data_IF_062991874915
#
_entry.id   IF_062991874915
#
_cell.length_a   1.000
_cell.length_b   1.000
_cell.length_c   1.000
_cell.angle_alpha   90.00
_cell.angle_beta   90.00
_cell.angle_gamma   90.00
#
_symmetry.space_group_name_H-M   'P 1'
#
loop_
_entity.id
_entity.type
_entity.pdbx_description
1 polymer ?
#
# COMPACT_ATOMS: atom_id res chain seq x y z
N UNK A 1 -7.35 1.00 -13.99
CA UNK A 1 -7.35 1.02 -14.96
C UNK A 1 -8.18 -0.12 -16.19
N UNK A 2 -8.67 -1.02 -15.17
CA UNK A 2 -9.31 -1.91 -16.12
C UNK A 2 -11.19 -1.63 -15.11
N UNK A 3 -11.00 -1.18 -14.34
CA UNK A 3 -12.60 -0.32 -13.69
C UNK A 3 -12.42 1.00 -13.30
N UNK A 4 -13.61 1.51 -14.11
CA UNK A 4 -14.03 3.03 -13.96
C UNK A 4 -14.74 3.56 -13.30
N UNK A 5 -15.41 2.75 -12.54
CA UNK A 5 -16.37 2.86 -11.41
C UNK A 5 -15.79 3.48 -10.30
N UNK A 6 -16.08 4.31 -10.14
CA UNK A 6 -15.39 4.93 -8.16
C UNK A 6 -16.43 4.80 -7.58
N UNK A 7 -17.36 4.15 -7.24
CA UNK A 7 -18.35 3.62 -6.35
C UNK A 7 -17.67 1.99 -6.05
N UNK A 8 -17.06 1.11 -6.92
CA UNK A 8 -16.75 0.23 -6.85
C UNK A 8 -15.14 0.32 -5.98
N UNK A 9 -15.06 0.88 -6.72
CA UNK A 9 -13.47 1.22 -6.03
C UNK A 9 -13.13 1.60 -4.58
N UNK A 10 -14.29 1.88 -3.87
CA UNK A 10 -14.26 2.38 -2.75
C UNK A 10 -15.19 1.39 -1.98
N UNK A 11 -15.75 0.61 -2.47
CA UNK A 11 -16.61 -0.44 -2.28
C UNK A 11 -15.25 -1.41 -1.24
N UNK A 12 -14.53 -1.88 -2.61
CA UNK A 12 -13.07 -2.75 -2.20
C UNK A 12 -12.51 -2.35 -0.77
N UNK A 13 -12.17 -1.01 -1.50
CA UNK A 13 -11.21 -0.38 -0.49
C UNK A 13 -11.94 -0.46 0.98
N UNK A 14 -13.47 -0.35 0.93
CA UNK A 14 -14.31 -0.83 2.38
C UNK A 14 -13.51 -1.68 2.62
N UNK A 15 -14.46 -2.99 2.13
CA UNK A 15 -13.87 -4.28 2.52
C UNK A 15 -12.46 -5.20 2.81
N UNK A 16 -11.73 -4.02 2.22
CA UNK A 16 -10.32 -4.78 2.20
C UNK A 16 -10.27 -4.14 3.78
N UNK A 17 -10.31 -2.77 4.48
CA UNK A 17 -10.51 -2.30 5.62
C UNK A 17 -10.78 -2.95 6.51
N UNK A 18 -11.73 -3.57 6.53
CA UNK A 18 -12.73 -4.55 7.15
C UNK A 18 -11.92 -5.95 7.31
N UNK A 19 -11.42 -6.55 6.48
CA UNK A 19 -10.81 -7.76 6.51
C UNK A 19 -9.79 -7.47 7.65
N UNK A 20 -8.71 -6.10 7.09
CA UNK A 20 -8.19 -5.90 8.05
C UNK A 20 -8.00 -5.77 9.71
N UNK A 21 -8.98 -5.07 9.73
CA UNK A 21 -9.49 -4.50 11.23
C UNK A 21 -9.70 -6.18 12.00
N UNK A 22 -10.18 -6.98 10.86
CA UNK A 22 -10.78 -8.48 11.53
C UNK A 22 -9.86 -8.91 11.66
N UNK A 23 -8.38 -8.87 11.43
CA UNK A 23 -7.12 -9.57 11.95
C UNK A 23 -6.41 -8.92 12.70
N UNK A 24 -7.16 -7.86 13.36
CA UNK A 24 -6.38 -6.76 14.22
C UNK A 24 -4.95 -5.90 13.87
N UNK A 25 -5.57 -5.64 12.38
CA UNK A 25 -4.39 -4.46 11.70
C UNK A 25 -5.02 -3.39 11.82
N UNK A 26 -4.45 -2.30 11.57
CA UNK A 26 -5.18 -0.87 12.08
C UNK A 26 -5.61 -0.90 10.29
N UNK A 27 -6.95 -0.95 9.90
CA UNK A 27 -7.55 -1.53 8.73
C UNK A 27 -7.82 0.23 8.42
N UNK A 28 -8.46 1.61 9.66
CA UNK A 28 -8.38 2.55 8.81
C UNK A 28 -7.44 3.29 8.98
N UNK A 29 -6.52 3.08 9.65
CA UNK A 29 -5.29 3.91 9.07
C UNK A 29 -3.57 3.41 8.58
N UNK A 30 -4.53 2.16 7.93
CA UNK A 30 -3.67 1.14 7.06
C UNK A 30 -3.05 2.66 5.70
N UNK A 31 -2.61 2.82 5.08
CA UNK A 31 -2.12 3.72 3.59
C UNK A 31 -2.88 2.64 2.27
N UNK A 32 -3.89 3.17 1.57
CA UNK A 32 -4.17 1.96 0.63
C UNK A 32 -4.38 3.16 -0.83
N UNK A 33 -3.12 2.56 -1.93
CA UNK A 33 -3.16 3.74 -3.29
C UNK A 33 -3.67 2.92 -4.01
N UNK A 34 -4.36 3.53 -4.92
CA UNK A 34 -4.81 2.97 -6.36
C UNK A 34 -4.08 3.73 -7.46
N UNK A 35 -4.09 2.24 -7.76
CA UNK A 35 -3.09 2.28 -9.31
C UNK A 35 -3.31 1.02 -10.15
N UNK A 36 -2.43 1.17 -11.43
CA UNK A 36 -2.04 0.38 -12.56
C UNK A 36 -0.61 0.22 -12.37
N UNK A 37 0.07 -1.42 -11.79
CA UNK A 37 1.55 -1.93 -12.15
C UNK A 37 1.49 -2.31 -13.80
N UNK A 38 0.58 -2.36 -14.21
CA UNK A 38 0.69 -2.39 -15.83
C UNK A 38 1.03 -1.57 -16.38
N UNK A 39 0.44 -0.14 -16.23
CA UNK A 39 0.51 0.64 -16.95
C UNK A 39 1.66 2.14 -16.48
N UNK A 40 2.19 1.61 -15.47
CA UNK A 40 3.30 2.08 -14.79
C UNK A 40 4.50 0.92 -15.32
N UNK A 41 4.06 0.15 -15.45
CA UNK A 41 5.76 -0.35 -16.15
C UNK A 41 5.27 -0.23 -17.96
N UNK A 42 4.31 -0.02 -18.25
CA UNK A 42 4.31 0.57 -19.91
C UNK A 42 5.03 2.16 -19.87
N UNK A 43 4.95 3.05 -19.20
CA UNK A 43 6.17 3.89 -18.85
C UNK A 43 4.78 5.32 -18.85
N UNK A 44 3.53 4.64 -18.41
CA UNK A 44 2.73 5.68 -18.39
C UNK A 44 2.93 7.04 -16.99
N UNK A 45 3.03 7.72 -17.08
CA UNK A 45 3.20 8.94 -16.44
C UNK A 45 2.61 9.48 -15.52
N UNK A 46 1.18 8.79 -15.81
CA UNK A 46 -0.04 9.53 -15.16
C UNK A 46 -0.67 9.02 -13.92
N UNK A 47 -1.19 9.28 -13.05
CA UNK A 47 -1.70 9.48 -11.53
C UNK A 47 -2.02 7.99 -11.71
N UNK A 48 -2.34 6.60 -12.10
CA UNK A 48 -2.53 5.57 -12.49
C UNK A 48 -1.22 5.11 -12.74
N UNK A 49 -0.15 5.48 -13.16
CA UNK A 49 0.90 4.82 -13.96
C UNK A 49 1.92 4.96 -12.38
N UNK A 50 3.29 5.51 -12.94
CA UNK A 50 4.59 5.67 -12.10
C UNK A 50 3.84 6.70 -10.93
N UNK A 51 3.46 7.58 -11.24
CA UNK A 51 3.04 8.36 -9.89
C UNK A 51 2.01 7.72 -8.99
N UNK A 52 1.63 6.69 -8.73
CA UNK A 52 0.88 5.73 -8.12
C UNK A 52 1.88 4.70 -7.26
N UNK A 53 2.94 4.61 -7.89
CA UNK A 53 4.06 3.22 -7.52
C UNK A 53 4.69 4.67 -6.60
N UNK A 54 4.94 5.61 -7.15
CA UNK A 54 6.08 6.67 -5.82
C UNK A 54 5.02 7.31 -4.85
N UNK A 55 3.80 7.22 -4.81
CA UNK A 55 2.62 7.24 -3.71
C UNK A 55 2.74 5.80 -2.93
N UNK A 56 2.83 4.50 -3.44
CA UNK A 56 3.27 3.87 -2.99
C UNK A 56 4.44 3.56 -2.20
N UNK A 57 6.28 3.74 -2.99
CA UNK A 57 6.75 3.95 -2.36
C UNK A 57 7.09 4.71 -1.03
N UNK A 58 6.63 6.05 -0.94
CA UNK A 58 5.88 6.81 0.06
C UNK A 58 5.28 6.11 1.13
N UNK A 59 4.42 5.51 0.85
CA UNK A 59 3.83 4.80 1.62
C UNK A 59 4.43 4.13 2.59
N UNK A 60 5.36 3.27 1.93
CA UNK A 60 6.25 2.12 2.55
C UNK A 60 7.15 2.62 3.42
N UNK A 61 8.06 3.89 2.83
CA UNK A 61 8.73 4.82 4.12
C UNK A 61 7.92 5.70 5.05
N UNK A 62 6.58 5.72 5.14
CA UNK A 62 6.23 6.36 6.19
C UNK A 62 5.55 5.84 6.63
N UNK A 63 4.90 5.09 6.59
CA UNK A 63 4.21 3.97 7.33
C UNK A 63 4.64 2.64 8.51
N UNK A 64 5.64 1.91 7.34
CA UNK A 64 5.90 1.24 8.05
C UNK A 64 7.77 1.05 8.84
N UNK A 65 7.42 0.94 9.60
CA UNK A 65 9.32 1.96 10.95
C UNK A 65 10.48 0.83 10.65
N UNK A 66 11.39 1.85 10.64
CA UNK A 66 12.22 1.05 10.27
C UNK A 66 12.31 -0.03 11.65
N UNK A 67 12.89 -1.51 10.89
CA UNK A 67 12.90 -2.06 12.20
C UNK A 67 14.19 -2.17 12.92
N UNK A 68 14.32 -2.53 14.33
CA UNK A 68 14.46 -2.51 15.67
C UNK A 68 16.21 -3.86 15.01
N UNK A 69 16.99 -3.20 14.86
CA UNK A 69 18.12 -4.10 14.68
C UNK A 69 19.01 -4.36 15.74
N UNK A 70 18.86 -6.21 16.41
CA UNK A 70 19.53 -7.12 17.86
C UNK A 70 21.10 -6.51 17.73
N UNK A 71 21.55 -5.64 17.64
CA UNK A 71 22.94 -5.64 17.20
C UNK A 71 23.51 -5.53 19.28
N UNK A 72 23.10 -4.79 20.01
CA UNK A 72 23.45 -4.98 21.55
C UNK A 72 22.52 -6.58 22.00
N UNK A 73 22.16 -7.19 21.19
CA UNK A 73 21.75 -8.65 21.93
C UNK A 73 23.15 -9.47 22.09
N UNK A 74 22.72 -11.22 22.74
CA UNK A 74 23.31 -12.01 22.60
C UNK A 74 23.74 -12.04 20.86
N UNK A 75 24.79 -12.98 20.50
CA UNK A 75 25.24 -13.38 19.49
C UNK A 75 24.52 -14.74 19.23
N UNK A 76 23.66 -14.62 17.77
CA UNK A 76 22.61 -16.09 17.62
C UNK A 76 23.16 -16.17 16.20
N UNK A 77 23.22 -17.34 15.42
CA UNK A 77 23.55 -17.66 13.95
C UNK A 77 22.16 -18.73 13.68
#
# INVERSE_FOLDING_TARGET
DMVDDAELLELVEMEVRELLSKYDFPGDDTPIVKGSAKLALEGDTGDLGEQAIMRLAEALDTYIPQPDRAVDGAFLL
#
